data_IF_803937673168
#
_entry.id   IF_803937673168
#
_cell.length_a   1.000
_cell.length_b   1.000
_cell.length_c   1.000
_cell.angle_alpha   90.00
_cell.angle_beta   90.00
_cell.angle_gamma   90.00
#
_symmetry.space_group_name_H-M   'P 1'
#
loop_
_entity.id
_entity.type
_entity.pdbx_description
1 polymer ?
#
# COMPACT_ATOMS: atom_id res chain seq x y z
N UNK A 1 0.60 -29.15 4.07
CA UNK A 1 -0.41 -27.92 4.64
C UNK A 1 -0.33 -27.19 3.21
N UNK A 2 -1.54 -26.61 2.98
CA UNK A 2 -1.64 -25.27 1.88
C UNK A 2 -1.39 -24.25 2.60
N UNK A 3 -0.94 -23.14 2.12
CA UNK A 3 -0.79 -22.06 2.58
C UNK A 3 -1.33 -21.45 1.81
N UNK A 4 -2.73 -20.45 2.23
CA UNK A 4 -3.44 -19.63 0.93
C UNK A 4 -3.01 -18.15 1.44
N UNK A 5 -2.88 -17.06 0.10
CA UNK A 5 -2.82 -15.78 0.53
C UNK A 5 -3.84 -15.52 1.40
N UNK A 6 -3.90 -14.27 1.64
CA UNK A 6 -5.21 -13.36 2.56
C UNK A 6 -6.19 -13.25 1.54
N UNK A 7 -7.05 -13.12 2.11
CA UNK A 7 -8.60 -12.71 1.42
C UNK A 7 -8.09 -10.84 0.37
N UNK A 8 -8.01 -11.12 -0.83
CA UNK A 8 -7.91 -9.85 -1.53
C UNK A 8 -6.62 -9.90 -1.88
N UNK A 9 -6.09 -10.74 -1.56
CA UNK A 9 -4.46 -10.46 -2.26
C UNK A 9 -4.26 -11.82 -2.96
N UNK A 10 -2.73 -11.79 -3.95
CA UNK A 10 -2.72 -13.04 -4.81
C UNK A 10 -1.08 -12.60 -5.47
N UNK A 11 -1.03 -13.66 -5.26
CA UNK A 11 0.89 -13.44 -5.98
C UNK A 11 0.67 -13.11 -7.59
N UNK A 12 1.34 -12.37 -8.38
CA UNK A 12 1.60 -12.42 -9.96
C UNK A 12 3.31 -12.63 -10.22
N UNK A 13 2.74 -13.62 -11.09
CA UNK A 13 3.90 -14.42 -11.42
C UNK A 13 3.61 -14.74 -13.09
N UNK A 14 4.98 -15.39 -13.67
CA UNK A 14 4.93 -15.89 -15.23
C UNK A 14 4.59 -14.50 -15.96
N UNK A 15 3.61 -14.86 -17.44
CA UNK A 15 3.15 -14.04 -18.31
C UNK A 15 2.47 -13.23 -17.15
N UNK A 16 1.63 -13.20 -16.60
CA UNK A 16 1.00 -11.97 -15.97
C UNK A 16 1.64 -10.97 -15.54
N UNK A 17 2.84 -11.79 -14.86
CA UNK A 17 3.94 -10.86 -14.32
C UNK A 17 4.34 -9.60 -15.47
N UNK A 18 4.34 -10.69 -16.48
CA UNK A 18 5.30 -9.87 -18.29
C UNK A 18 4.31 -9.08 -18.34
N UNK A 19 2.81 -8.92 -18.41
CA UNK A 19 1.93 -8.14 -18.68
C UNK A 19 2.19 -6.21 -17.68
N UNK A 20 2.61 -7.10 -16.43
CA UNK A 20 2.25 -5.90 -15.19
C UNK A 20 3.56 -4.95 -15.82
N UNK A 21 4.47 -5.53 -16.08
CA UNK A 21 6.12 -5.16 -16.16
C UNK A 21 5.96 -4.43 -17.48
N UNK A 22 5.09 -4.51 -18.81
CA UNK A 22 5.02 -3.56 -19.64
C UNK A 22 4.41 -2.51 -19.35
N UNK A 23 2.87 -2.68 -18.81
CA UNK A 23 1.87 -1.52 -18.51
C UNK A 23 3.11 -0.43 -17.49
N UNK A 24 4.13 -1.31 -16.59
CA UNK A 24 4.70 -0.69 -15.64
C UNK A 24 5.42 0.49 -16.18
N UNK A 25 6.31 -0.39 -17.56
CA UNK A 25 7.38 -0.12 -18.49
C UNK A 25 7.10 1.47 -19.02
N UNK A 26 5.72 1.41 -19.80
CA UNK A 26 4.95 2.44 -20.37
C UNK A 26 5.22 3.83 -19.64
N UNK A 27 4.53 3.51 -18.17
CA UNK A 27 4.03 4.31 -17.47
C UNK A 27 5.49 5.43 -16.83
N UNK A 28 6.59 4.03 -16.65
CA UNK A 28 7.75 5.33 -16.32
C UNK A 28 8.19 6.04 -16.95
N UNK A 29 8.32 5.35 -19.13
CA UNK A 29 8.54 6.15 -19.49
C UNK A 29 8.15 7.76 -19.95
N UNK A 30 6.22 7.00 -19.59
CA UNK A 30 5.48 8.77 -20.01
C UNK A 30 5.27 9.38 -18.82
N UNK A 31 5.91 9.06 -17.30
CA UNK A 31 6.06 10.16 -16.56
C UNK A 31 7.53 10.88 -16.62
N UNK A 32 8.37 10.05 -17.25
CA UNK A 32 9.84 10.44 -17.48
C UNK A 32 9.53 11.47 -18.28
N UNK A 33 8.53 11.64 -19.64
CA UNK A 33 8.73 12.57 -20.74
C UNK A 33 7.94 13.59 -20.07
N UNK A 34 7.04 13.65 -18.95
CA UNK A 34 6.65 14.52 -18.63
C UNK A 34 7.44 15.16 -17.30
N UNK A 35 8.27 14.70 -16.86
CA UNK A 35 9.79 15.36 -15.81
C UNK A 35 9.26 14.83 -14.44
N UNK A 36 8.21 13.67 -14.43
CA UNK A 36 7.53 13.25 -13.66
C UNK A 36 8.36 12.47 -12.76
N UNK A 37 9.05 12.06 -11.15
CA UNK A 37 10.16 11.26 -10.92
C UNK A 37 9.31 10.48 -10.05
N UNK A 38 9.85 8.57 -9.96
CA UNK A 38 9.20 7.49 -9.52
C UNK A 38 9.74 7.75 -7.91
N UNK A 39 8.86 7.99 -7.18
CA UNK A 39 8.74 7.79 -5.35
C UNK A 39 8.26 6.10 -4.93
N UNK A 40 8.75 6.22 -3.54
CA UNK A 40 8.41 5.05 -3.39
C UNK A 40 8.26 5.03 -1.52
N UNK A 41 7.27 5.00 -1.35
CA UNK A 41 6.66 4.94 -0.08
C UNK A 41 6.09 3.75 1.10
N UNK A 42 6.34 3.86 2.30
CA UNK A 42 6.49 2.51 2.93
C UNK A 42 4.72 1.97 3.04
N UNK A 43 4.93 1.12 3.02
CA UNK A 43 3.51 0.12 3.44
C UNK A 43 3.06 0.60 4.75
N UNK A 44 3.55 1.39 5.67
CA UNK A 44 2.49 1.50 6.80
C UNK A 44 3.62 2.54 7.42
N UNK A 45 2.44 3.52 8.10
CA UNK A 45 2.73 4.70 8.63
C UNK A 45 2.91 4.80 10.18
N UNK A 46 2.98 5.68 10.60
CA UNK A 46 1.99 6.09 12.33
C UNK A 46 0.87 6.64 12.36
N UNK A 47 -0.18 6.07 13.05
CA UNK A 47 -1.44 6.21 12.56
C UNK A 47 -1.85 7.78 12.92
N UNK A 48 -1.09 8.31 13.60
CA UNK A 48 -1.66 9.81 12.95
C UNK A 48 -1.61 10.73 12.20
N UNK A 49 -0.77 10.07 11.05
CA UNK A 49 -0.42 10.49 9.89
C UNK A 49 -1.96 10.41 9.09
N UNK A 50 -2.85 9.65 9.44
CA UNK A 50 -4.51 8.87 8.87
C UNK A 50 -5.54 9.66 9.93
N UNK A 51 -5.22 10.05 10.88
CA UNK A 51 -6.02 10.27 11.79
C UNK A 51 -5.99 12.07 11.38
N UNK A 52 -4.98 12.64 10.72
CA UNK A 52 -5.42 14.23 10.98
C UNK A 52 -6.39 14.39 9.48
N UNK A 53 -5.96 13.23 8.53
CA UNK A 53 -6.94 13.55 7.01
C UNK A 53 -8.20 13.21 7.39
N UNK A 54 -8.85 12.02 8.62
CA UNK A 54 -9.88 11.73 8.63
C UNK A 54 -10.68 11.81 9.96
N UNK A 55 -10.11 12.50 10.32
CA UNK A 55 -10.89 12.83 12.03
C UNK A 55 -10.69 11.47 13.12
N UNK A 56 -10.81 11.66 14.24
CA UNK A 56 -10.73 10.98 15.20
C UNK A 56 -11.95 9.62 15.50
N UNK A 57 -13.31 10.34 15.29
CA UNK A 57 -14.36 9.74 15.13
C UNK A 57 -15.15 9.02 14.53
N UNK A 58 -14.45 8.75 13.04
CA UNK A 58 -15.10 8.72 12.16
C UNK A 58 -15.04 6.99 11.77
N UNK A 59 -16.33 6.03 11.12
CA UNK A 59 -16.62 4.55 11.37
C UNK A 59 -15.04 4.80 10.29
N UNK A 60 -14.43 4.71 9.46
CA UNK A 60 -13.21 4.79 8.84
C UNK A 60 -12.25 4.22 9.64
N UNK A 61 -11.74 5.45 10.94
CA UNK A 61 -10.83 5.01 11.46
C UNK A 61 -10.79 3.53 12.21
N UNK A 62 -12.29 3.16 12.73
CA UNK A 62 -11.93 1.46 13.46
C UNK A 62 -12.85 0.65 12.48
N UNK A 63 -13.00 0.87 11.38
CA UNK A 63 -13.71 -0.53 10.75
C UNK A 63 -13.31 -0.52 9.62
N UNK A 64 -12.19 0.89 8.89
CA UNK A 64 -11.40 0.13 7.64
C UNK A 64 -9.74 0.44 7.70
N UNK A 65 -9.56 0.75 8.63
CA UNK A 65 -8.09 1.04 9.20
C UNK A 65 -8.05 -0.40 9.82
N UNK A 66 -6.31 -0.71 9.05
CA UNK A 66 -5.35 -1.90 9.66
C UNK A 66 -4.46 -1.73 10.85
N UNK A 67 -4.82 -1.69 12.05
CA UNK A 67 -3.75 -0.86 13.19
C UNK A 67 -3.38 -1.64 13.66
N UNK A 68 -2.37 -1.35 14.61
CA UNK A 68 -1.39 -2.35 15.14
C UNK A 68 -0.76 -1.83 15.77
N UNK A 69 0.04 -2.30 16.97
CA UNK A 69 1.50 -1.75 17.81
C UNK A 69 2.42 -2.31 17.46
N UNK A 70 3.91 -1.40 16.62
CA UNK A 70 4.52 -2.17 17.33
C UNK A 70 5.40 -2.64 18.54
N UNK A 71 6.38 -2.95 18.10
CA UNK A 71 7.47 -3.53 19.33
C UNK A 71 7.64 -2.23 20.56
N UNK A 72 7.50 -1.11 20.29
CA UNK A 72 7.60 0.12 21.12
C UNK A 72 6.38 0.71 20.94
N UNK A 73 5.55 0.09 20.80
CA UNK A 73 4.08 0.32 21.59
C UNK A 73 3.59 1.58 20.96
N UNK A 74 4.52 1.73 19.97
CA UNK A 74 3.59 3.06 18.92
C UNK A 74 2.25 2.37 17.71
N UNK A 75 1.69 3.09 17.58
CA UNK A 75 0.26 2.62 16.89
C UNK A 75 1.11 3.06 15.01
N UNK A 76 0.71 1.98 14.84
CA UNK A 76 0.87 1.56 13.07
C UNK A 76 -0.05 1.22 11.94
N UNK A 77 -0.32 1.70 11.43
CA UNK A 77 -1.77 1.58 10.29
C UNK A 77 -1.13 1.37 9.15
N UNK A 78 -1.63 0.08 8.41
CA UNK A 78 -1.09 0.07 6.83
C UNK A 78 -1.93 0.85 5.94
N UNK A 79 -1.00 1.10 4.84
CA UNK A 79 -1.45 1.95 4.17
C UNK A 79 -2.25 1.75 3.01
#
# INVERSE_FOLDING_TARGET
MLTEAPKGTKDIYGSYMEEWQRVEQVMRELCSDFGIKEIRIPIFEHTELYLRGVGETTDIVQKEMYTFKDKADRSITLR
#
